data_IF_211604558323
#
_entry.id   IF_211604558323
#
_cell.length_a   1.000
_cell.length_b   1.000
_cell.length_c   1.000
_cell.angle_alpha   90.00
_cell.angle_beta   90.00
_cell.angle_gamma   90.00
#
_symmetry.space_group_name_H-M   'P 1'
#
loop_
_entity.id
_entity.type
_entity.pdbx_description
1 polymer ?
#
# COMPACT_ATOMS: atom_id res chain seq x y z
N UNK A 1 -14.19 20.52 18.21
CA UNK A 1 -12.97 20.32 17.65
C UNK A 1 -11.71 20.81 18.45
N UNK A 2 -10.65 20.32 18.59
CA UNK A 2 -9.84 20.91 20.18
C UNK A 2 -8.69 21.88 19.12
N UNK A 3 -8.91 23.14 18.82
CA UNK A 3 -8.25 24.10 18.64
C UNK A 3 -6.79 24.31 19.74
N UNK A 4 -5.53 24.24 19.11
CA UNK A 4 -4.60 24.63 19.78
C UNK A 4 -4.25 26.31 19.83
N UNK A 5 -4.82 27.00 20.60
CA UNK A 5 -4.81 28.23 20.86
C UNK A 5 -3.56 29.44 20.82
N UNK A 6 -2.59 29.46 19.96
CA UNK A 6 -1.48 30.17 20.36
C UNK A 6 -1.71 31.66 20.89
N UNK A 7 -1.61 32.03 22.19
CA UNK A 7 -1.65 32.93 23.17
C UNK A 7 -0.72 33.72 23.42
N UNK A 8 -0.44 35.12 23.60
CA UNK A 8 0.37 35.99 23.92
C UNK A 8 -0.11 36.00 25.64
N UNK A 9 0.54 36.38 26.96
CA UNK A 9 0.33 37.23 27.60
C UNK A 9 0.56 38.47 27.55
N UNK A 10 0.04 39.48 27.73
CA UNK A 10 0.31 40.60 28.06
C UNK A 10 0.06 41.22 29.37
N UNK A 11 -0.08 42.55 29.88
CA UNK A 11 -0.34 43.30 30.85
C UNK A 11 -1.97 43.19 30.86
N UNK A 12 -2.89 43.48 29.80
CA UNK A 12 -3.75 43.66 29.99
C UNK A 12 -4.78 41.69 29.64
N UNK A 13 -4.14 40.87 29.85
CA UNK A 13 -4.40 39.92 29.66
C UNK A 13 -4.09 38.51 28.49
N UNK A 14 -4.71 38.02 28.44
CA UNK A 14 -4.08 36.66 27.40
C UNK A 14 -4.74 36.98 25.83
N UNK A 15 -3.70 37.89 24.98
CA UNK A 15 -4.42 37.66 23.89
C UNK A 15 -4.30 36.80 22.54
N UNK A 16 -5.32 36.28 22.16
CA UNK A 16 -5.09 35.10 20.76
C UNK A 16 -4.49 35.75 19.90
N UNK A 17 -3.27 35.25 19.57
CA UNK A 17 -2.94 35.43 18.29
C UNK A 17 -2.83 34.59 17.09
N UNK A 18 -3.21 33.57 17.44
CA UNK A 18 -3.29 32.41 16.17
C UNK A 18 -4.15 31.03 16.52
N UNK A 19 -4.57 29.86 15.66
CA UNK A 19 -5.10 29.11 16.17
C UNK A 19 -4.60 28.19 15.57
N UNK A 20 -3.49 27.27 16.06
CA UNK A 20 -3.36 26.05 15.18
C UNK A 20 -4.66 24.99 14.92
N UNK A 21 -4.89 25.05 14.17
CA UNK A 21 -5.85 23.80 13.92
C UNK A 21 -5.29 22.26 13.75
N UNK A 22 -5.48 21.53 15.07
CA UNK A 22 -5.08 19.93 15.01
C UNK A 22 -6.04 19.10 14.76
N UNK A 23 -7.08 20.01 13.84
CA UNK A 23 -8.37 19.09 12.74
C UNK A 23 -7.29 18.57 11.42
N UNK A 24 -6.52 18.16 11.46
CA UNK A 24 -5.52 17.07 10.19
C UNK A 24 -5.68 16.00 10.57
N UNK A 25 -7.58 15.79 10.99
CA UNK A 25 -7.20 14.18 10.76
C UNK A 25 -6.50 13.42 9.35
N UNK A 26 -5.84 13.06 9.93
CA UNK A 26 -4.64 11.97 8.92
C UNK A 26 -5.23 11.07 7.83
N UNK A 27 -5.02 10.99 6.93
CA UNK A 27 -5.93 10.49 5.61
C UNK A 27 -5.22 8.65 6.72
N UNK A 28 -6.49 7.89 7.05
CA UNK A 28 -6.33 6.51 6.79
C UNK A 28 -5.77 5.84 5.62
N UNK A 29 -6.05 6.06 4.58
CA UNK A 29 -5.28 5.52 3.11
C UNK A 29 -3.94 5.93 3.17
N UNK A 30 -2.82 5.23 2.75
CA UNK A 30 -1.56 5.18 2.15
C UNK A 30 -1.58 5.39 1.03
N UNK A 31 -0.76 5.87 0.24
CA UNK A 31 -0.09 6.49 -0.88
C UNK A 31 -1.42 6.95 -1.68
N UNK A 32 -2.12 7.65 -1.41
CA UNK A 32 -3.73 7.63 -1.24
C UNK A 32 -3.14 9.49 -2.50
N UNK A 33 -2.60 10.21 -2.47
CA UNK A 33 -2.44 11.08 -3.72
C UNK A 33 -1.53 10.42 -4.87
N UNK A 34 -2.73 10.16 -6.21
CA UNK A 34 -2.27 9.38 -7.41
C UNK A 34 -1.65 10.58 -8.47
N UNK A 35 -1.28 11.49 -8.40
CA UNK A 35 -0.68 12.65 -8.63
C UNK A 35 1.13 12.17 -8.74
N UNK A 36 1.42 11.49 -7.85
CA UNK A 36 2.72 10.99 -7.25
C UNK A 36 3.07 9.69 -6.79
N UNK A 37 2.55 8.73 -7.30
CA UNK A 37 2.02 7.80 -6.24
C UNK A 37 3.28 7.10 -6.48
N UNK A 38 3.35 6.18 -5.06
CA UNK A 38 5.02 5.32 -4.20
C UNK A 38 4.50 4.22 -5.70
N UNK A 39 5.74 3.93 -6.12
CA UNK A 39 5.46 2.73 -7.29
C UNK A 39 6.71 2.13 -7.34
N UNK A 40 7.17 1.26 -5.89
CA UNK A 40 8.20 0.08 -6.03
C UNK A 40 8.34 -0.22 -7.06
N UNK A 41 7.61 -1.23 -7.94
CA UNK A 41 7.30 -2.16 -9.15
C UNK A 41 7.41 -1.08 -10.10
N UNK A 42 7.61 -0.20 -10.27
CA UNK A 42 7.53 0.45 -11.74
C UNK A 42 6.78 0.24 -13.36
N UNK A 43 5.75 -0.64 -12.97
CA UNK A 43 4.98 -0.56 -13.97
C UNK A 43 4.38 0.32 -14.09
N UNK A 44 3.65 1.10 -15.31
CA UNK A 44 2.75 1.98 -15.55
C UNK A 44 1.33 1.61 -15.76
N UNK A 45 1.46 0.10 -16.31
CA UNK A 45 0.02 -0.72 -16.46
C UNK A 45 0.01 -1.64 -15.57
N UNK A 46 -1.22 -1.77 -15.29
CA UNK A 46 -1.50 -3.25 -14.22
C UNK A 46 -2.77 -3.77 -14.53
N UNK A 47 -2.62 -4.77 -14.69
CA UNK A 47 -3.74 -5.83 -15.57
C UNK A 47 -3.60 -7.66 -15.00
N UNK A 48 -5.42 -7.65 -14.27
CA UNK A 48 -4.75 -9.22 -14.40
C UNK A 48 -6.36 -9.40 -14.63
N UNK A 49 -6.56 -10.60 -15.97
CA UNK A 49 -7.58 -11.14 -16.13
C UNK A 49 -8.13 -12.48 -14.95
N UNK A 50 -7.26 -13.07 -14.46
CA UNK A 50 -7.23 -13.94 -13.58
C UNK A 50 -6.46 -13.93 -12.30
N UNK A 51 -7.33 -13.53 -11.34
CA UNK A 51 -6.98 -13.40 -9.49
C UNK A 51 -6.84 -11.65 -9.40
N UNK A 52 -6.80 -11.56 -8.25
CA UNK A 52 -6.59 -9.96 -8.15
C UNK A 52 -4.47 -10.49 -7.75
N UNK A 53 -4.18 -8.85 -8.07
CA UNK A 53 -2.77 -8.42 -8.22
C UNK A 53 -2.65 -7.24 -7.33
N UNK A 54 -0.92 -7.17 -7.36
CA UNK A 54 -0.49 -5.54 -6.60
C UNK A 54 -0.68 -5.23 -7.79
N UNK A 55 -0.03 -3.45 -7.59
CA UNK A 55 -0.25 -2.71 -8.56
C UNK A 55 0.75 -1.52 -7.75
N UNK A 56 -0.01 0.12 -8.17
CA UNK A 56 0.89 1.06 -6.92
C UNK A 56 0.88 0.75 -5.53
N UNK A 57 2.24 0.79 -4.89
CA UNK A 57 2.24 0.07 -3.16
C UNK A 57 0.93 0.41 -2.29
N UNK A 58 0.75 0.18 -1.37
CA UNK A 58 -0.73 -0.06 -0.65
C UNK A 58 -2.32 -0.65 -1.39
N UNK A 59 -1.84 -0.54 -2.74
CA UNK A 59 -2.89 -1.02 -3.74
C UNK A 59 -3.37 -2.01 -4.48
N UNK A 60 -4.39 -2.74 -4.30
CA UNK A 60 -4.74 -3.86 -5.39
C UNK A 60 -5.94 -3.57 -6.20
N UNK A 61 -5.64 -4.57 -7.79
CA UNK A 61 -6.56 -4.36 -8.43
C UNK A 61 -7.31 -5.54 -8.60
N UNK A 62 -8.70 -5.81 -8.16
CA UNK A 62 -9.61 -7.54 -8.48
C UNK A 62 -9.53 -7.40 -10.00
N UNK A 63 -10.10 -8.96 -10.05
CA UNK A 63 -10.15 -9.14 -11.24
C UNK A 63 -10.43 -8.64 -12.39
N UNK A 64 -10.06 -8.40 -13.58
CA UNK A 64 -10.58 -6.88 -14.99
C UNK A 64 -10.32 -5.76 -14.28
N UNK A 65 -9.66 -5.46 -13.46
CA UNK A 65 -9.71 -3.95 -12.98
C UNK A 65 -8.24 -3.75 -13.77
N UNK A 66 -7.99 -3.03 -14.76
CA UNK A 66 -7.04 -2.39 -15.27
C UNK A 66 -6.82 -1.25 -14.79
N UNK A 67 -5.26 -1.04 -14.16
CA UNK A 67 -4.72 0.52 -13.81
C UNK A 67 -3.22 0.70 -13.94
N UNK A 68 -4.10 2.06 -14.90
CA UNK A 68 -2.86 2.58 -15.65
C UNK A 68 -2.51 3.99 -15.02
N UNK A 69 -1.24 4.25 -14.80
CA UNK A 69 -0.95 5.70 -14.13
C UNK A 69 -0.82 6.70 -15.43
N UNK A 70 -1.40 7.88 -15.75
CA UNK A 70 -1.89 9.10 -16.11
C UNK A 70 -1.36 10.23 -15.47
N UNK A 71 -0.98 11.35 -16.67
CA UNK A 71 -0.92 12.63 -16.54
C UNK A 71 -2.15 13.06 -14.91
N UNK A 72 -1.38 13.24 -13.61
CA UNK A 72 -2.10 13.71 -12.84
C UNK A 72 -3.07 12.57 -12.68
N UNK A 73 -2.27 11.31 -11.86
CA UNK A 73 -3.32 10.48 -11.73
C UNK A 73 -3.46 9.11 -11.86
N UNK A 74 -4.40 8.32 -11.55
CA UNK A 74 -4.63 6.83 -11.70
C UNK A 74 -5.75 6.49 -12.74
N UNK A 75 -5.67 5.96 -13.71
CA UNK A 75 -6.97 5.59 -14.48
C UNK A 75 -7.48 4.28 -14.36
N UNK A 76 -8.34 3.95 -13.59
CA UNK A 76 -9.21 2.47 -13.56
C UNK A 76 -10.12 2.56 -14.43
N UNK A 77 -9.87 0.81 -15.19
CA UNK A 77 -10.34 0.84 -16.21
C UNK A 77 -11.35 -0.77 -15.91
N UNK A 78 -12.61 -0.88 -16.16
CA UNK A 78 -13.24 -2.08 -15.43
C UNK A 78 -13.46 -2.72 -16.84
N UNK A 79 -13.03 -3.73 -16.73
CA UNK A 79 -12.77 -4.85 -17.98
C UNK A 79 -14.11 -5.39 -18.17
N UNK A 80 -14.48 -6.07 -19.50
CA UNK A 80 -15.47 -7.38 -18.77
C UNK A 80 -15.19 -8.37 -17.93
N UNK A 81 -16.54 -8.96 -17.24
CA UNK A 81 -16.53 -9.65 -15.97
C UNK A 81 -16.60 -9.10 -14.66
N UNK A 82 -16.39 -10.68 -13.84
CA UNK A 82 -16.85 -9.87 -12.41
C UNK A 82 -15.69 -8.69 -11.71
N UNK A 83 -16.10 -8.74 -10.54
CA UNK A 83 -14.58 -8.25 -9.24
C UNK A 83 -13.86 -7.43 -10.10
N UNK A 84 -14.47 -6.52 -10.99
CA UNK A 84 -13.49 -4.99 -10.93
C UNK A 84 -13.58 -4.24 -10.37
N UNK A 85 -12.85 -3.75 -9.09
CA UNK A 85 -12.45 -3.10 -7.98
C UNK A 85 -10.74 -2.53 -7.78
N UNK A 86 -10.58 -2.07 -7.39
CA UNK A 86 -8.99 -1.17 -6.76
C UNK A 86 -9.56 -0.97 -5.25
N UNK A 87 -8.55 -1.22 -4.67
CA UNK A 87 -8.98 -1.91 -3.46
C UNK A 87 -7.30 -1.61 -2.52
N UNK A 88 -7.58 -0.93 -1.11
CA UNK A 88 -6.48 -1.03 0.15
C UNK A 88 -7.11 -1.60 1.03
N UNK A 89 -6.46 -2.28 2.42
CA UNK A 89 -6.68 -3.00 3.36
C UNK A 89 -6.85 -1.86 4.07
N UNK A 90 -7.20 -1.54 5.48
CA UNK A 90 -7.40 -0.96 6.32
C UNK A 90 -6.40 -1.78 7.23
N UNK A 91 -5.32 -1.02 7.83
CA UNK A 91 -4.55 -1.35 8.92
C UNK A 91 -5.57 -1.26 10.69
N UNK A 92 -5.00 -2.41 11.31
CA UNK A 92 -6.12 -2.38 12.60
C UNK A 92 -7.45 -1.49 12.86
N UNK A 93 -7.98 -2.14 11.76
CA UNK A 93 -9.65 -1.57 11.48
C UNK A 93 -10.77 -1.69 12.95
N UNK A 94 -9.97 -2.51 13.91
CA UNK A 94 -11.04 -2.62 15.03
C UNK A 94 -10.60 -1.19 15.41
N UNK A 95 -10.14 -0.13 15.60
CA UNK A 95 -9.75 1.12 15.93
C UNK A 95 -11.10 1.79 15.57
N UNK A 96 -11.62 1.50 14.51
CA UNK A 96 -12.80 2.72 13.24
C UNK A 96 -13.82 2.01 13.77
N UNK A 97 -14.38 0.36 14.68
CA UNK A 97 -15.36 0.03 15.06
C UNK A 97 -16.88 1.17 15.77
N UNK A 98 -17.88 1.52 14.75
CA UNK A 98 -18.78 2.31 15.19
C UNK A 98 -18.78 3.65 15.13
N UNK A 99 -17.11 3.86 14.63
CA UNK A 99 -16.83 5.26 14.03
C UNK A 99 -17.94 5.84 13.17
N UNK A 100 -17.86 6.89 13.05
CA UNK A 100 -18.22 7.54 11.69
C UNK A 100 -16.70 7.84 10.40
N UNK A 101 -16.95 8.04 9.62
CA UNK A 101 -16.16 7.85 8.62
C UNK A 101 -16.60 8.58 7.46
N UNK A 102 -15.78 10.18 6.82
CA UNK A 102 -15.51 9.78 5.76
C UNK A 102 -14.41 10.20 4.30
N UNK A 103 -15.05 9.48 3.15
CA UNK A 103 -14.28 9.62 2.23
C UNK A 103 -14.65 10.67 1.41
N UNK A 104 -13.29 11.00 0.70
CA UNK A 104 -13.69 12.23 -0.27
C UNK A 104 -12.54 11.38 -1.20
N UNK A 105 -12.98 12.02 -2.57
CA UNK A 105 -12.55 11.52 -3.90
C UNK A 105 -12.08 12.68 -5.09
N UNK A 106 -11.06 12.81 -5.36
CA UNK A 106 -10.69 14.09 -6.10
C UNK A 106 -10.73 13.11 -7.59
N UNK A 107 -11.72 13.44 -8.65
CA UNK A 107 -12.30 12.65 -9.80
C UNK A 107 -11.90 13.74 -11.26
N UNK A 108 -11.18 12.85 -11.59
CA UNK A 108 -10.56 13.99 -12.73
C UNK A 108 -11.40 13.51 -14.28
N UNK A 109 -11.94 12.51 -14.21
CA UNK A 109 -13.33 11.97 -15.46
C UNK A 109 -13.59 10.82 -14.84
N UNK A 110 -15.12 10.52 -15.50
CA UNK A 110 -15.86 9.18 -15.34
C UNK A 110 -16.50 9.35 -16.37
N UNK A 111 -16.05 7.93 -17.72
CA UNK A 111 -16.55 7.18 -18.66
C UNK A 111 -18.31 6.55 -18.25
N UNK A 112 -18.39 5.75 -16.96
CA UNK A 112 -19.30 4.80 -16.17
C UNK A 112 -20.02 5.46 -15.08
N UNK A 113 -20.57 4.38 -14.46
CA UNK A 113 -20.80 4.44 -13.04
C UNK A 113 -19.78 3.35 -12.33
N UNK A 114 -19.10 4.19 -11.29
CA UNK A 114 -18.59 3.76 -10.19
C UNK A 114 -19.06 3.80 -9.00
N UNK A 115 -18.74 3.26 -7.88
CA UNK A 115 -18.44 3.10 -6.44
C UNK A 115 -17.46 2.49 -5.86
N UNK A 116 -17.64 3.74 -4.73
CA UNK A 116 -16.44 3.37 -3.97
C UNK A 116 -17.45 3.42 -2.71
N UNK A 117 -16.91 2.39 -1.90
CA UNK A 117 -17.75 1.66 -0.70
C UNK A 117 -16.78 0.81 0.31
N UNK A 118 -17.21 0.70 0.97
CA UNK A 118 -15.78 -0.34 2.64
C UNK A 118 -16.61 -1.87 2.35
N UNK A 119 -15.82 -2.85 2.34
CA UNK A 119 -16.27 -4.37 2.46
C UNK A 119 -15.77 -4.53 3.68
N UNK A 120 -16.61 -5.11 5.10
CA UNK A 120 -16.41 -5.46 6.10
C UNK A 120 -16.98 -7.19 6.27
N UNK A 121 -15.99 -7.46 6.26
CA UNK A 121 -16.13 -9.41 6.03
C UNK A 121 -16.63 -9.64 4.49
N UNK A 122 -17.80 -10.29 4.55
CA UNK A 122 -18.57 -10.82 3.18
C UNK A 122 -19.78 -9.93 2.75
N UNK A 123 -20.01 -8.22 3.38
CA UNK A 123 -20.69 -7.22 3.18
C UNK A 123 -20.33 -6.29 2.61
N UNK A 124 -20.81 -5.74 1.58
CA UNK A 124 -20.47 -4.04 1.52
C UNK A 124 -21.20 -2.73 2.41
N UNK A 125 -20.79 -2.25 2.72
CA UNK A 125 -21.21 -0.91 3.57
C UNK A 125 -20.84 0.48 2.94
N UNK A 126 -21.23 1.64 3.44
CA UNK A 126 -21.18 3.32 2.18
C UNK A 126 -20.90 2.84 1.21
N UNK A 127 -21.11 4.20 0.28
CA UNK A 127 -21.29 4.31 -1.01
C UNK A 127 -21.00 5.44 -1.61
N UNK A 128 -19.98 6.16 -2.03
CA UNK A 128 -20.60 7.16 -3.17
C UNK A 128 -20.34 6.63 -4.70
N UNK A 129 -21.62 7.16 -4.93
CA UNK A 129 -21.90 7.31 -6.30
C UNK A 129 -21.04 7.98 -7.37
N UNK A 130 -20.01 7.42 -7.64
CA UNK A 130 -19.63 8.39 -9.16
C UNK A 130 -20.59 8.45 -10.51
N UNK A 131 -21.35 9.10 -11.29
CA UNK A 131 -22.00 8.86 -12.49
C UNK A 131 -21.08 9.28 -13.00
N UNK A 132 -21.08 8.74 -14.63
CA UNK A 132 -20.70 9.22 -16.08
C UNK A 132 -20.52 10.71 -16.09
N UNK A 133 -19.57 11.07 -16.41
CA UNK A 133 -19.34 12.86 -16.70
C UNK A 133 -18.71 13.68 -15.64
N UNK A 134 -18.88 12.67 -14.05
CA UNK A 134 -18.45 13.25 -12.89
C UNK A 134 -17.07 14.13 -13.15
N UNK A 135 -16.78 15.59 -12.83
CA UNK A 135 -15.48 15.61 -12.26
C UNK A 135 -15.48 16.79 -10.98
N UNK A 136 -14.57 16.57 -10.28
CA UNK A 136 -14.22 17.45 -9.15
C UNK A 136 -14.60 16.27 -8.03
N UNK A 137 -14.65 16.84 -6.74
CA UNK A 137 -14.99 16.28 -5.67
C UNK A 137 -15.97 15.24 -5.17
N UNK A 138 -15.75 14.45 -5.41
CA UNK A 138 -17.04 13.47 -4.37
C UNK A 138 -16.88 12.91 -2.82
N UNK A 139 -17.95 13.01 -2.41
CA UNK A 139 -17.69 13.03 -0.73
C UNK A 139 -18.56 12.14 -0.40
N UNK A 140 -18.82 10.93 1.04
CA UNK A 140 -19.70 10.74 1.75
C UNK A 140 -19.36 10.61 2.82
N UNK A 141 -19.93 9.96 3.85
CA UNK A 141 -19.84 9.88 5.49
C UNK A 141 -20.77 8.61 5.45
N UNK A 142 -19.93 7.60 6.51
CA UNK A 142 -20.74 6.32 6.84
C UNK A 142 -20.02 6.05 7.92
N UNK A 143 -21.20 5.31 8.77
CA UNK A 143 -20.76 4.37 10.21
C UNK A 143 -20.22 2.85 9.79
N UNK A 144 -19.13 2.68 10.62
CA UNK A 144 -18.66 1.38 10.14
C UNK A 144 -19.14 0.46 10.79
N UNK A 145 -19.05 -0.82 10.27
CA UNK A 145 -19.46 -2.06 11.84
C UNK A 145 -18.82 -2.14 12.87
N UNK A 146 -19.55 -2.63 13.31
CA UNK A 146 -18.83 -3.24 15.17
C UNK A 146 -17.74 -3.97 14.80
N UNK A 147 -16.83 -4.08 16.19
CA UNK A 147 -15.29 -4.60 16.02
C UNK A 147 -15.28 -5.71 15.62
N UNK A 148 -16.43 -6.64 15.44
CA UNK A 148 -16.55 -8.10 15.09
C UNK A 148 -17.03 -8.14 13.72
N UNK A 149 -17.51 -7.29 12.74
CA UNK A 149 -17.76 -7.13 11.50
C UNK A 149 -16.58 -6.62 10.50
N UNK A 150 -16.03 -5.71 11.42
CA UNK A 150 -14.53 -5.06 10.36
C UNK A 150 -13.15 -5.47 10.87
N UNK A 151 -13.11 -6.35 11.84
CA UNK A 151 -11.81 -6.84 12.75
C UNK A 151 -11.45 -7.79 11.27
N UNK A 152 -10.05 -7.56 10.95
CA UNK A 152 -8.89 -8.56 9.64
C UNK A 152 -9.57 -8.14 8.55
N UNK A 153 -10.73 -7.45 8.20
CA UNK A 153 -11.27 -7.58 7.14
C UNK A 153 -12.30 -6.32 6.25
N UNK A 154 -11.85 -5.00 6.90
CA UNK A 154 -11.90 -3.89 6.48
C UNK A 154 -11.16 -3.20 5.03
N UNK A 155 -11.36 -3.42 4.29
CA UNK A 155 -11.11 -2.70 3.01
C UNK A 155 -12.00 -1.52 2.36
N UNK A 156 -11.40 -0.14 1.99
CA UNK A 156 -11.77 0.14 0.96
C UNK A 156 -11.65 -0.02 -0.23
N UNK A 157 -12.97 0.02 -1.09
CA UNK A 157 -12.97 -0.06 -2.54
C UNK A 157 -13.69 0.63 -3.25
N UNK A 158 -13.07 0.78 -4.52
CA UNK A 158 -13.37 1.62 -5.64
C UNK A 158 -13.95 0.87 -6.84
N UNK A 159 -14.69 0.34 -7.43
CA UNK A 159 -15.06 -0.01 -8.22
C UNK A 159 -16.49 -0.16 -9.02
N UNK A 160 -16.59 -0.99 -10.08
CA UNK A 160 -18.02 -0.86 -11.04
C UNK A 160 -18.48 -2.27 -11.36
N UNK A 161 -19.33 -2.68 -11.21
CA UNK A 161 -20.53 -3.91 -11.56
C UNK A 161 -20.75 -4.34 -12.59
N UNK A 162 -21.54 -2.75 -13.37
CA UNK A 162 -22.66 -2.77 -14.51
C UNK A 162 -22.10 -2.81 -16.33
N UNK A 163 -20.88 -1.90 -15.98
CA UNK A 163 -20.33 -0.98 -17.36
C UNK A 163 -19.11 -1.70 -17.60
N UNK A 164 -19.08 -2.97 -18.38
CA UNK A 164 -17.71 -3.18 -19.25
C UNK A 164 -17.04 -2.05 -20.12
N UNK A 165 -16.08 -1.86 -19.59
CA UNK A 165 -14.67 -0.80 -20.87
C UNK A 165 -15.10 0.75 -20.02
N UNK A 166 -15.71 1.12 -18.95
CA UNK A 166 -15.93 2.28 -18.48
C UNK A 166 -14.37 2.58 -17.96
N UNK A 167 -14.12 3.93 -17.48
CA UNK A 167 -13.17 4.54 -16.91
C UNK A 167 -13.45 5.18 -15.89
N UNK A 168 -12.73 5.31 -14.76
CA UNK A 168 -12.82 6.80 -13.56
C UNK A 168 -11.43 6.78 -13.58
N UNK A 169 -11.19 8.48 -13.40
CA UNK A 169 -9.40 9.07 -13.32
C UNK A 169 -9.52 9.46 -12.34
N UNK A 170 -8.57 9.12 -11.06
CA UNK A 170 -8.61 9.78 -9.89
C UNK A 170 -7.13 10.31 -9.91
N UNK A 171 -7.13 11.58 -8.99
CA UNK A 171 -6.50 12.32 -8.57
C UNK A 171 -5.45 11.92 -6.95
N UNK A 172 -6.64 11.73 -6.39
CA UNK A 172 -6.53 11.30 -5.05
C UNK A 172 -7.76 11.30 -4.40
N UNK A 173 -7.72 9.99 -3.35
CA UNK A 173 -8.44 9.73 -2.45
C UNK A 173 -8.36 9.80 -0.94
N UNK A 174 -9.16 10.63 0.12
CA UNK A 174 -8.96 10.68 1.81
C UNK A 174 -10.21 10.04 2.38
N UNK A 175 -9.64 9.32 3.22
CA UNK A 175 -10.14 8.74 4.32
C UNK A 175 -9.89 9.35 5.84
N UNK A 176 -10.85 9.34 5.94
CA UNK A 176 -10.68 10.82 7.54
C UNK A 176 -11.76 10.37 8.42
N UNK A 177 -11.74 10.33 10.34
CA UNK A 177 -12.37 9.52 11.02
C UNK A 177 -13.61 11.03 11.25
N UNK A 178 -14.49 10.58 11.48
CA UNK A 178 -15.66 12.16 11.57
C UNK A 178 -16.53 12.40 10.01
N UNK A 179 -17.06 13.37 10.22
CA UNK A 179 -17.99 13.97 9.28
C UNK A 179 -17.16 15.16 8.29
N UNK A 180 -16.23 15.65 8.59
CA UNK A 180 -15.39 16.35 7.90
C UNK A 180 -14.69 15.64 6.46
N UNK A 181 -14.47 16.33 5.88
CA UNK A 181 -12.98 15.48 4.83
C UNK A 181 -12.38 16.92 4.47
N UNK A 182 -11.13 16.67 4.61
CA UNK A 182 -9.94 17.80 4.50
C UNK A 182 -9.32 17.86 2.88
N UNK A 183 -9.93 17.01 1.99
CA UNK A 183 -9.71 17.12 0.62
C UNK A 183 -9.83 18.10 0.05
N UNK A 184 -8.98 18.88 -0.37
CA UNK A 184 -8.79 19.99 -1.38
C UNK A 184 -8.47 19.38 -2.94
N UNK A 185 -8.87 19.95 -4.06
CA UNK A 185 -8.84 20.04 -5.09
C UNK A 185 -6.98 19.94 -5.41
N UNK A 186 -6.27 20.21 -4.54
CA UNK A 186 -4.88 20.54 -5.17
C UNK A 186 -3.88 19.94 -3.77
N UNK A 187 -4.42 19.18 -3.08
CA UNK A 187 -3.90 18.76 -2.08
C UNK A 187 -2.90 17.41 -2.46
N UNK A 188 -1.55 17.95 -2.11
CA UNK A 188 -0.64 16.77 -2.00
C UNK A 188 -0.28 16.25 -1.19
N UNK A 189 0.27 14.89 -0.99
CA UNK A 189 0.65 14.34 -0.48
C UNK A 189 2.99 14.19 -0.34
N UNK A 190 2.84 14.18 0.67
CA UNK A 190 5.07 14.60 1.11
C UNK A 190 5.13 13.08 0.29
N UNK A 191 5.74 12.73 -0.95
CA UNK A 191 6.21 11.59 -1.38
C UNK A 191 7.30 10.92 -0.42
N UNK A 192 8.16 11.42 0.17
CA UNK A 192 9.18 10.86 1.31
C UNK A 192 8.41 9.80 2.39
N UNK A 193 7.01 10.88 3.16
CA UNK A 193 6.60 10.10 3.95
C UNK A 193 5.55 9.56 3.31
N UNK A 194 5.03 9.50 2.32
CA UNK A 194 3.85 8.37 1.50
C UNK A 194 5.39 6.87 1.18
N UNK A 195 6.18 7.30 0.92
CA UNK A 195 7.41 6.12 0.68
C UNK A 195 7.85 5.52 1.91
N UNK A 196 8.08 6.25 2.52
CA UNK A 196 8.40 5.56 4.23
C UNK A 196 7.00 4.72 4.50
N UNK A 197 5.75 5.40 4.60
CA UNK A 197 4.97 4.17 4.88
C UNK A 197 4.74 3.04 4.07
N UNK A 198 5.11 3.03 2.77
CA UNK A 198 4.87 1.67 2.21
C UNK A 198 6.36 0.73 2.09
N UNK A 199 7.07 1.17 2.36
CA UNK A 199 8.39 0.67 2.71
C UNK A 199 8.22 -0.14 3.89
N UNK A 200 7.04 -0.22 4.72
CA UNK A 200 6.54 -1.34 6.08
C UNK A 200 6.14 -2.52 5.17
N UNK A 201 5.78 -2.39 3.58
CA UNK A 201 5.12 -3.19 3.03
C UNK A 201 5.53 -4.35 2.14
N UNK A 202 6.39 -3.16 1.50
CA UNK A 202 7.15 -3.79 0.22
C UNK A 202 8.50 -2.97 0.16
N UNK A 203 9.56 -3.86 0.52
CA UNK A 203 11.23 -3.48 0.31
C UNK A 203 11.94 -4.19 -1.09
N UNK A 204 12.16 -3.25 -2.34
CA UNK A 204 12.53 -3.81 -3.06
C UNK A 204 13.94 -4.42 -3.12
N UNK A 205 14.22 -5.48 -3.74
CA UNK A 205 15.52 -6.44 -3.56
C UNK A 205 16.09 -5.80 -5.26
N UNK A 206 16.75 -4.84 -5.41
CA UNK A 206 17.03 -4.62 -6.50
C UNK A 206 17.68 -6.11 -7.82
N UNK A 207 18.32 -5.88 -8.70
CA UNK A 207 18.78 -6.60 -9.82
C UNK A 207 20.30 -6.43 -9.38
N UNK A 208 21.21 -7.41 -9.27
CA UNK A 208 22.41 -7.04 -9.01
C UNK A 208 22.78 -6.87 -7.16
N UNK A 209 21.87 -6.79 -6.43
CA UNK A 209 21.74 -6.93 -5.10
C UNK A 209 22.71 -7.78 -4.70
N UNK A 210 23.95 -7.80 -3.40
CA UNK A 210 24.68 -9.03 -3.12
C UNK A 210 24.39 -9.10 -1.66
N UNK A 211 24.00 -9.34 -0.63
CA UNK A 211 24.42 -9.97 1.04
C UNK A 211 25.20 -10.79 0.93
N UNK A 212 26.22 -10.55 1.83
CA UNK A 212 27.03 -11.72 2.42
C UNK A 212 26.44 -12.36 3.34
N UNK A 213 27.40 -13.64 3.19
CA UNK A 213 26.98 -14.58 3.94
C UNK A 213 27.29 -14.59 5.77
N UNK A 214 26.44 -14.23 6.39
CA UNK A 214 26.55 -14.03 8.20
C UNK A 214 26.93 -15.14 8.85
N UNK A 215 25.93 -16.02 8.82
CA UNK A 215 26.15 -17.53 9.16
C UNK A 215 25.76 -18.89 8.26
N UNK A 216 25.79 -19.97 9.15
CA UNK A 216 25.93 -20.85 8.39
C UNK A 216 25.45 -22.11 9.38
N UNK A 217 25.18 -23.11 8.78
CA UNK A 217 25.08 -24.74 9.31
C UNK A 217 25.43 -25.81 8.12
N UNK A 218 25.20 -27.09 8.27
CA UNK A 218 25.18 -28.22 7.33
C UNK A 218 24.46 -27.59 5.88
N UNK A 219 23.28 -26.98 6.23
CA UNK A 219 22.59 -26.94 5.17
C UNK A 219 21.25 -25.74 5.05
N UNK A 220 21.70 -25.06 5.99
CA UNK A 220 21.15 -23.29 5.64
C UNK A 220 22.21 -22.63 6.33
N UNK A 221 22.21 -21.57 5.32
CA UNK A 221 22.57 -20.23 5.26
C UNK A 221 21.61 -18.96 5.54
N UNK A 222 22.48 -18.26 6.04
CA UNK A 222 21.89 -16.91 6.71
C UNK A 222 22.21 -15.26 6.12
N UNK A 223 21.76 -14.80 5.41
CA UNK A 223 21.84 -13.45 5.55
C UNK A 223 21.34 -12.36 5.56
N UNK A 224 22.08 -11.37 6.31
CA UNK A 224 21.62 -9.64 6.70
C UNK A 224 20.55 -9.18 5.73
N UNK A 225 19.77 -8.65 5.47
CA UNK A 225 18.96 -8.04 4.25
C UNK A 225 18.95 -6.25 5.12
N UNK A 226 19.57 -5.43 5.07
CA UNK A 226 19.38 -4.11 5.46
C UNK A 226 17.62 -3.98 4.93
N UNK A 227 16.88 -3.07 5.81
CA UNK A 227 15.52 -2.37 5.74
C UNK A 227 15.52 -0.68 5.95
N UNK A 228 15.10 0.13 5.19
CA UNK A 228 14.07 1.44 5.78
C UNK A 228 13.86 1.34 7.31
N UNK A 229 13.69 0.65 7.33
CA UNK A 229 12.34 0.52 9.14
C UNK A 229 11.79 -0.56 8.59
N UNK A 230 10.96 -1.05 10.54
CA UNK A 230 10.70 -1.80 10.21
C UNK A 230 9.47 -2.43 9.24
N UNK A 231 9.31 -3.50 8.53
CA UNK A 231 8.41 -4.03 7.87
C UNK A 231 7.35 -4.59 8.55
N UNK A 232 6.05 -4.34 8.29
CA UNK A 232 4.58 -4.27 9.19
C UNK A 232 4.49 -5.77 9.97
N UNK A 233 4.68 -6.78 9.16
CA UNK A 233 4.43 -8.31 9.39
C UNK A 233 5.98 -8.64 8.69
N UNK A 234 6.32 -9.99 9.50
CA UNK A 234 7.79 -10.65 8.88
C UNK A 234 7.18 -11.20 7.33
N UNK A 235 8.07 -9.98 6.44
CA UNK A 235 8.10 -10.33 5.09
C UNK A 235 8.33 -11.98 3.96
N UNK A 236 7.74 -11.70 3.71
CA UNK A 236 8.03 -13.33 2.08
C UNK A 236 8.80 -12.29 0.89
N UNK A 237 10.19 -13.52 0.17
CA UNK A 237 10.35 -12.88 -1.11
C UNK A 237 9.26 -13.23 -2.06
N UNK A 238 9.19 -11.85 -2.87
CA UNK A 238 8.21 -12.42 -3.69
C UNK A 238 8.46 -13.69 -4.46
N UNK A 239 9.77 -13.32 -5.12
CA UNK A 239 10.22 -13.86 -6.60
C UNK A 239 11.84 -14.71 -5.88
N UNK A 240 11.46 -15.91 -5.23
CA UNK A 240 12.48 -16.58 -5.12
C UNK A 240 13.20 -16.96 -5.77
N UNK A 241 12.77 -17.21 -7.13
CA UNK A 241 13.94 -17.42 -8.48
C UNK A 241 14.74 -16.35 -8.80
N UNK A 242 14.36 -15.32 -8.24
CA UNK A 242 15.44 -14.13 -8.54
C UNK A 242 16.94 -14.64 -8.14
N UNK A 243 16.94 -15.27 -7.24
CA UNK A 243 17.67 -15.02 -6.08
C UNK A 243 18.90 -16.49 -6.41
N UNK A 244 19.87 -16.47 -5.90
CA UNK A 244 20.98 -17.48 -6.19
C UNK A 244 22.50 -17.16 -5.60
N UNK A 245 22.95 -18.26 -4.93
CA UNK A 245 24.09 -18.29 -4.16
C UNK A 245 25.23 -18.40 -5.21
N UNK A 246 26.35 -17.73 -4.77
CA UNK A 246 27.61 -17.32 -5.61
C UNK A 246 28.60 -17.18 -4.53
N UNK A 247 29.62 -17.99 -5.20
CA UNK A 247 30.90 -17.84 -3.72
C UNK A 247 31.70 -16.25 -4.77
N UNK A 248 32.77 -15.55 -3.62
CA UNK A 248 33.37 -14.90 -4.08
C UNK A 248 34.47 -14.40 -5.74
N UNK A 249 34.35 -15.95 -6.17
CA UNK A 249 35.79 -16.21 -6.50
C UNK A 249 34.57 -15.65 -8.62
N UNK A 250 33.23 -15.91 -8.64
CA UNK A 250 32.61 -15.44 -9.68
C UNK A 250 32.05 -16.16 -11.03
N UNK A 251 31.74 -17.73 -9.76
CA UNK A 251 31.32 -18.25 -11.07
C UNK A 251 29.50 -18.51 -9.75
N UNK A 252 28.97 -19.32 -10.70
CA UNK A 252 27.82 -19.96 -9.77
C UNK A 252 28.18 -21.08 -8.64
N UNK A 253 28.09 -20.97 -7.67
CA UNK A 253 27.83 -22.16 -6.91
C UNK A 253 27.65 -23.79 -7.23
N UNK A 254 26.60 -23.61 -7.81
CA UNK A 254 25.57 -24.53 -8.77
C UNK A 254 25.00 -25.12 -6.81
N UNK A 255 24.87 -24.77 -6.05
CA UNK A 255 23.63 -25.00 -4.68
C UNK A 255 22.50 -24.67 -5.31
N UNK A 256 21.43 -25.34 -4.85
CA UNK A 256 19.99 -25.00 -5.08
C UNK A 256 19.33 -24.48 -3.67
N UNK A 257 18.67 -23.29 -4.25
CA UNK A 257 17.87 -22.70 -2.95
C UNK A 257 16.70 -23.56 -2.78
N UNK A 258 16.07 -24.37 -1.72
CA UNK A 258 15.23 -25.20 -1.81
C UNK A 258 14.25 -24.76 -0.70
N UNK A 259 14.15 -23.84 0.04
CA UNK A 259 13.32 -22.71 0.29
C UNK A 259 14.08 -21.31 1.07
N UNK A 260 12.98 -20.17 1.33
CA UNK A 260 13.58 -19.22 1.94
C UNK A 260 12.55 -18.80 3.13
N UNK A 261 13.49 -18.74 4.18
CA UNK A 261 12.23 -18.59 5.61
C UNK A 261 12.96 -16.88 6.15
N UNK A 262 12.28 -16.08 6.18
CA UNK A 262 12.35 -14.67 6.93
C UNK A 262 12.18 -15.09 8.55
N UNK A 263 13.31 -14.08 8.71
CA UNK A 263 13.46 -14.20 10.52
C UNK A 263 13.80 -12.45 10.75
N UNK A 264 12.76 -11.92 12.10
CA UNK A 264 12.84 -10.79 12.41
C UNK A 264 14.36 -10.12 13.08
N UNK A 265 14.76 -9.22 12.58
CA UNK A 265 15.85 -8.53 13.21
C UNK A 265 15.92 -7.31 13.27
N UNK A 266 14.64 -6.22 13.85
CA UNK A 266 14.32 -5.13 13.65
C UNK A 266 15.53 -4.14 13.59
N UNK A 267 15.75 -2.97 12.51
CA UNK A 267 14.69 -2.80 11.68
C UNK A 267 14.72 -3.86 10.45
N UNK A 268 15.83 -4.37 10.44
CA UNK A 268 16.35 -5.65 9.24
C UNK A 268 15.33 -6.85 9.22
N UNK A 269 15.78 -7.32 8.18
CA UNK A 269 15.34 -8.63 7.95
C UNK A 269 16.75 -9.92 7.78
N UNK A 270 16.37 -11.15 8.60
CA UNK A 270 17.15 -11.98 8.07
C UNK A 270 16.53 -12.97 7.14
N UNK A 271 17.37 -13.62 5.98
CA UNK A 271 16.87 -14.18 5.08
C UNK A 271 17.51 -15.68 5.39
N UNK A 272 16.73 -16.50 5.89
CA UNK A 272 17.32 -18.10 6.02
C UNK A 272 17.25 -19.24 4.98
N UNK A 273 18.19 -19.09 4.24
CA UNK A 273 18.18 -20.12 2.90
C UNK A 273 18.62 -21.43 3.55
N UNK A 274 17.16 -22.42 2.88
CA UNK A 274 17.41 -23.83 3.31
C UNK A 274 18.24 -23.86 2.00
N UNK A 275 19.37 -24.80 1.66
CA UNK A 275 20.39 -25.51 0.62
C UNK A 275 20.95 -26.71 1.55
N UNK A 276 20.46 -28.00 1.18
CA UNK A 276 20.77 -28.83 2.30
C UNK A 276 22.69 -29.65 1.23
N UNK A 277 23.40 -29.51 2.34
CA UNK A 277 24.33 -30.12 1.64
C UNK A 277 25.18 -29.34 1.44
N UNK A 278 25.35 -27.97 1.30
CA UNK A 278 25.92 -26.95 0.46
C UNK A 278 27.54 -26.96 0.41
N UNK A 279 27.76 -27.46 1.49
CA UNK A 279 29.77 -26.97 1.33
C UNK A 279 30.03 -26.05 1.53
N UNK A 280 29.70 -24.52 1.59
CA UNK A 280 30.17 -23.22 1.64
C UNK A 280 29.85 -23.23 3.07
N UNK A 281 31.64 -22.64 2.98
CA UNK A 281 31.48 -21.76 4.64
C UNK A 281 31.58 -19.95 4.13
N UNK A 282 31.67 -20.11 2.91
CA UNK A 282 31.35 -18.77 2.57
C UNK A 282 30.45 -18.41 1.70
N UNK A 283 29.52 -17.21 1.20
CA UNK A 283 28.96 -17.38 0.22
C UNK A 283 28.22 -15.58 0.23
N UNK A 284 27.98 -15.38 -0.84
CA UNK A 284 26.49 -14.44 -1.15
C UNK A 284 25.45 -15.12 -1.98
N UNK A 285 24.58 -14.17 -1.00
CA UNK A 285 22.52 -14.07 -1.98
C UNK A 285 22.90 -13.13 -2.63
N UNK A 286 22.97 -13.53 -3.96
CA UNK A 286 22.80 -12.64 -5.45
C UNK A 286 21.23 -12.58 -6.09
N UNK A 287 20.77 -11.36 -6.27
CA UNK A 287 19.49 -11.07 -6.75
C UNK A 287 20.04 -11.24 -8.47
N UNK A 288 19.37 -11.88 -8.84
CA UNK A 288 19.48 -11.79 -10.82
C UNK A 288 18.51 -11.08 -11.35
N UNK A 289 17.22 -11.04 -10.76
CA UNK A 289 16.53 -9.92 -11.32
C UNK A 289 16.25 -9.56 -9.85
N UNK A 290 15.58 -8.22 -10.18
CA UNK A 290 14.85 -7.68 -9.08
C UNK A 290 13.72 -8.55 -8.67
N UNK A 291 13.64 -8.39 -7.36
CA UNK A 291 12.16 -9.51 -6.37
C UNK A 291 11.76 -8.11 -5.01
N UNK A 292 11.32 -8.71 -4.62
CA UNK A 292 10.65 -7.96 -3.25
C UNK A 292 10.54 -8.73 -1.93
N UNK A 293 10.57 -7.89 -1.00
CA UNK A 293 10.39 -8.53 0.59
C UNK A 293 8.83 -7.65 0.86
N UNK A 294 7.99 -8.50 0.43
CA UNK A 294 6.69 -8.47 1.10
C UNK A 294 6.16 -8.84 2.07
N UNK A 295 5.31 -7.85 2.91
CA UNK A 295 4.64 -7.68 3.81
C UNK A 295 3.15 -7.53 3.57
N UNK A 296 2.91 -7.17 2.50
CA UNK A 296 1.63 -6.96 2.38
C UNK A 296 0.31 -8.26 2.41
N UNK A 297 0.42 -9.36 2.71
CA UNK A 297 -0.39 -10.55 3.07
C UNK A 297 -1.00 -10.48 4.08
#
# INVERSE_FOLDING_TARGET
MDKLQIVKRTASGLNVLGECDLSRNPNLLHNWDFTTPVNQRGATTYLSTSGEIPTIDRWRAGTNMKVELVSGGVKLTGQGGQYRNFRQTIENPERLAGKQVTVSLNVLACTGKFSSYFVQGSSGTGGGIIDAGFTGIKKYTVTLGSASDIAGSLKFHIGNSNDADVSLTLASVKLEIGDVSTLKDTDVADYAEQEMICQRYLVPISAAQRFRLESYTSDVLQFHIPTPQRMRALPTVEDVSALSIKTLAVVGSGVSISSIETLRRDPDVFLRVNAPSHGLTDCLLYANSATFLNAEL
#
